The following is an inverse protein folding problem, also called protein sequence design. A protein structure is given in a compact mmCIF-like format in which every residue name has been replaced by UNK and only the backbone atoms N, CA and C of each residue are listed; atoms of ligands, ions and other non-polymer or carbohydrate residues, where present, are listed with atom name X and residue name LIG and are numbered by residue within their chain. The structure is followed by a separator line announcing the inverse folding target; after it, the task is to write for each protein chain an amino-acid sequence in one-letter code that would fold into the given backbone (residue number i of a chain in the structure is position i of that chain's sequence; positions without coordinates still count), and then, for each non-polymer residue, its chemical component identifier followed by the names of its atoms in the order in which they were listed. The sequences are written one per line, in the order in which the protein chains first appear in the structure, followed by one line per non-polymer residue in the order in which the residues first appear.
data_IF_544799205174
#
_entry.id   IF_544799205174
#
_cell.length_a   1.000
_cell.length_b   1.000
_cell.length_c   1.000
_cell.angle_alpha   90.00
_cell.angle_beta   90.00
_cell.angle_gamma   90.00
#
_symmetry.space_group_name_H-M   'P 1'
#
loop_
_entity.id
_entity.type
_entity.pdbx_description
1 polymer ?
#
# COMPACT_ATOMS: atom_id res chain seq x y z
N UNK A 1 -6.78 -24.87 -3.72
CA UNK A 1 -6.35 -23.36 -4.34
C UNK A 1 -6.75 -23.06 -5.68
N UNK A 2 -7.66 -22.16 -5.74
CA UNK A 2 -8.06 -21.66 -7.02
C UNK A 2 -6.77 -20.98 -7.85
N UNK A 3 -6.25 -21.00 -9.18
CA UNK A 3 -5.26 -20.33 -9.13
C UNK A 3 -5.53 -19.49 -10.19
N UNK A 4 -4.86 -17.62 -10.11
CA UNK A 4 -5.28 -16.77 -10.95
C UNK A 4 -4.85 -16.57 -12.26
N UNK A 5 -5.09 -16.29 -13.17
CA UNK A 5 -4.42 -16.02 -14.39
C UNK A 5 -2.93 -14.89 -13.77
N UNK A 6 -2.33 -14.85 -14.62
CA UNK A 6 -0.74 -14.14 -14.68
C UNK A 6 -1.50 -12.54 -14.98
N UNK A 7 -2.33 -12.77 -15.79
CA UNK A 7 -2.55 -11.09 -16.02
C UNK A 7 -3.79 -10.55 -15.02
N UNK A 8 -4.29 -11.06 -14.52
CA UNK A 8 -5.08 -10.67 -13.60
C UNK A 8 -4.54 -10.67 -12.12
N UNK A 9 -3.76 -11.49 -11.97
CA UNK A 9 -2.63 -10.81 -10.75
C UNK A 9 -1.79 -9.65 -10.85
N UNK A 10 -1.21 -9.97 -12.13
CA UNK A 10 -0.72 -8.33 -12.21
C UNK A 10 -1.72 -7.26 -12.54
N UNK A 11 -3.06 -7.14 -12.68
CA UNK A 11 -3.71 -6.11 -13.02
C UNK A 11 -4.22 -6.12 -12.03
N UNK A 12 -4.30 -6.95 -10.73
CA UNK A 12 -4.55 -6.54 -9.85
C UNK A 12 -3.56 -5.63 -8.81
N UNK A 13 -2.63 -6.22 -8.66
CA UNK A 13 -1.10 -5.68 -8.01
C UNK A 13 -1.89 -4.14 -8.47
N UNK A 14 -1.68 -4.19 -10.10
CA UNK A 14 -1.35 -2.68 -9.93
C UNK A 14 -2.73 -1.48 -9.68
N UNK A 15 -3.82 -2.22 -10.09
CA UNK A 15 -5.18 -1.45 -9.72
C UNK A 15 -5.06 -1.15 -8.18
N UNK A 16 -4.61 -2.26 -7.19
CA UNK A 16 -4.76 -2.01 -5.81
C UNK A 16 -3.83 -0.90 -5.79
N UNK A 17 -2.27 -0.90 -5.59
CA UNK A 17 -1.64 -0.20 -5.91
C UNK A 17 -1.36 0.85 -5.65
N UNK A 18 -2.08 1.55 -7.21
CA UNK A 18 -2.81 2.80 -7.44
C UNK A 18 -3.73 3.51 -6.62
N UNK A 19 -4.53 2.61 -6.10
CA UNK A 19 -5.35 2.92 -5.35
C UNK A 19 -4.91 3.53 -3.57
N UNK A 20 -4.46 3.12 -3.34
CA UNK A 20 -3.10 2.79 -2.11
C UNK A 20 -2.71 4.23 -2.01
N UNK A 21 -1.84 4.38 -3.50
CA UNK A 21 -1.24 5.41 -3.51
C UNK A 21 -2.26 6.88 -3.54
N UNK A 22 -2.99 6.90 -4.42
CA UNK A 22 -4.56 7.75 -4.30
C UNK A 22 -4.18 8.33 -3.02
N UNK A 23 -4.83 7.11 -1.89
CA UNK A 23 -5.35 7.62 -0.44
C UNK A 23 -3.38 7.84 0.25
N UNK A 24 -2.57 7.54 0.03
CA UNK A 24 -1.87 8.22 0.50
C UNK A 24 -1.27 9.37 0.15
N UNK A 25 -1.74 9.89 -0.79
CA UNK A 25 -1.49 11.38 -1.21
C UNK A 25 -2.35 12.31 -0.53
N UNK A 26 -3.54 11.57 -0.10
CA UNK A 26 -4.77 12.55 0.06
C UNK A 26 -4.62 12.37 2.03
N UNK A 27 -4.07 11.13 2.21
CA UNK A 27 -3.85 11.14 3.39
C UNK A 27 -2.84 12.06 3.93
N UNK A 28 -1.15 12.39 3.33
CA UNK A 28 -0.47 12.74 3.75
C UNK A 28 -1.02 14.51 3.70
N UNK A 29 -2.14 14.71 2.30
CA UNK A 29 -2.59 16.43 2.15
C UNK A 29 -3.26 16.36 3.23
N UNK A 30 -3.87 15.40 3.40
CA UNK A 30 -5.06 16.16 5.38
C UNK A 30 -4.37 16.00 6.41
N UNK A 31 -2.81 15.60 6.47
CA UNK A 31 -1.62 15.77 7.47
C UNK A 31 -1.51 17.26 7.68
N UNK A 32 -1.34 17.61 6.62
CA UNK A 32 -0.50 19.38 6.65
C UNK A 32 -1.36 20.31 7.69
N UNK A 33 -2.55 20.29 7.49
CA UNK A 33 -2.66 21.53 8.79
C UNK A 33 -2.67 20.70 10.33
N UNK A 34 -2.09 19.69 10.67
CA UNK A 34 -2.10 18.91 11.86
C UNK A 34 -0.68 20.13 11.94
N UNK A 35 0.51 20.34 11.60
CA UNK A 35 1.04 21.65 11.42
C UNK A 35 1.08 22.73 11.45
N UNK A 36 0.79 23.25 10.65
CA UNK A 36 0.18 25.05 9.93
C UNK A 36 -0.94 25.16 10.37
N UNK A 37 -1.86 24.47 10.94
CA UNK A 37 -3.17 25.11 12.02
C UNK A 37 -4.30 23.71 12.53
N UNK A 38 -3.23 23.68 13.63
CA UNK A 38 -3.93 22.30 14.28
C UNK A 38 -4.85 22.32 15.11
N UNK A 39 -5.77 23.80 15.13
CA UNK A 39 -7.13 23.99 15.63
C UNK A 39 -7.79 23.52 14.48
N UNK A 40 -7.46 23.60 13.55
CA UNK A 40 -8.64 23.30 12.12
C UNK A 40 -8.30 21.75 11.93
N UNK A 41 -7.26 21.12 12.03
CA UNK A 41 -6.71 19.52 12.02
C UNK A 41 -7.84 19.54 13.07
N UNK A 42 -7.82 19.47 14.43
CA UNK A 42 -8.64 18.50 15.48
C UNK A 42 -9.90 19.02 15.00
N UNK A 43 -10.55 20.00 14.51
CA UNK A 43 -11.93 19.71 14.25
C UNK A 43 -12.11 19.00 12.66
N UNK A 44 -11.08 18.90 11.81
CA UNK A 44 -11.21 18.11 10.86
C UNK A 44 -11.18 16.63 11.33
N UNK A 45 -10.31 15.61 12.11
CA UNK A 45 -10.01 14.50 12.48
C UNK A 45 -11.52 14.12 13.37
N UNK A 46 -12.08 15.14 14.37
CA UNK A 46 -12.87 15.02 15.27
C UNK A 46 -14.59 14.68 14.16
N UNK A 47 -14.26 15.46 13.31
CA UNK A 47 -15.63 15.48 12.40
C UNK A 47 -15.52 14.30 11.37
N UNK A 48 -14.23 13.65 11.04
CA UNK A 48 -14.23 12.25 10.06
C UNK A 48 -14.40 11.11 11.21
N UNK A 49 -13.82 11.28 12.29
CA UNK A 49 -14.32 10.20 13.55
C UNK A 49 -15.76 9.93 13.61
N UNK A 50 -16.68 10.67 13.46
CA UNK A 50 -17.88 10.84 14.16
C UNK A 50 -18.93 10.78 12.91
N UNK A 51 -17.90 10.52 11.49
CA UNK A 51 -18.96 10.62 10.40
C UNK A 51 -19.39 9.00 9.89
N UNK A 52 -20.15 8.69 9.30
CA UNK A 52 -21.09 7.35 9.20
C UNK A 52 -20.37 6.52 8.56
N UNK A 53 -19.59 7.18 6.82
CA UNK A 53 -19.28 6.93 6.28
C UNK A 53 -17.45 6.31 6.21
N UNK A 54 -17.02 6.91 8.15
CA UNK A 54 -15.60 6.56 7.80
C UNK A 54 -15.00 5.08 8.01
N UNK A 55 -16.25 4.21 8.53
CA UNK A 55 -15.99 2.95 9.25
C UNK A 55 -15.43 2.06 7.82
N UNK A 56 -17.17 2.70 6.79
CA UNK A 56 -17.12 1.44 5.49
C UNK A 56 -15.73 2.18 5.08
N UNK A 57 -15.65 3.01 4.74
CA UNK A 57 -13.72 3.51 4.39
C UNK A 57 -12.85 2.71 4.73
N UNK A 58 -12.68 2.44 5.90
CA UNK A 58 -11.58 1.57 6.68
C UNK A 58 -11.45 0.38 6.27
N UNK A 59 -12.39 -0.16 6.09
CA UNK A 59 -12.89 -2.01 5.16
C UNK A 59 -12.38 -1.59 4.18
N UNK A 60 -13.03 -0.69 3.64
CA UNK A 60 -12.75 -0.58 2.00
C UNK A 60 -11.28 -0.68 2.01
N UNK A 61 -10.34 -0.16 2.36
CA UNK A 61 -8.85 0.27 2.86
C UNK A 61 -8.07 -1.34 3.24
N UNK A 62 -9.05 -1.94 4.01
CA UNK A 62 -8.39 -2.66 4.70
C UNK A 62 -8.22 -3.92 3.28
N UNK A 63 -9.39 -4.26 2.75
CA UNK A 63 -9.51 -5.19 1.74
C UNK A 63 -8.64 -4.81 0.88
N UNK A 64 -8.45 -3.64 0.43
CA UNK A 64 -7.77 -3.19 -0.98
C UNK A 64 -6.08 -3.83 -0.42
N UNK A 65 -5.76 -2.82 0.67
CA UNK A 65 -4.51 -3.33 1.28
C UNK A 65 -4.07 -4.85 1.77
N UNK A 66 -5.03 -5.55 1.77
CA UNK A 66 -4.66 -6.79 2.11
C UNK A 66 -4.77 -7.07 0.41
N UNK A 67 -5.86 -7.48 -0.86
CA UNK A 67 -5.94 -7.48 -1.56
C UNK A 67 -4.15 -7.65 -2.24
N UNK A 68 -3.68 -6.48 -2.17
CA UNK A 68 -2.69 -5.79 -3.10
C UNK A 68 -1.39 -6.63 -2.09
N UNK A 69 -1.18 -6.70 -1.17
CA UNK A 69 -0.18 -7.90 -0.47
C UNK A 69 -0.28 -8.90 -0.84
N UNK A 70 -1.38 -9.96 -0.79
CA UNK A 70 -1.87 -11.20 -1.70
C UNK A 70 -1.30 -11.44 -2.98
N UNK A 71 -1.83 -9.84 -4.21
CA UNK A 71 -1.85 -10.12 -4.81
C UNK A 71 0.28 -10.09 -5.78
N UNK A 72 0.90 -9.42 -4.65
CA UNK A 72 2.74 -8.94 -4.88
C UNK A 72 3.15 -10.24 -4.30
N UNK A 73 2.26 -10.88 -3.13
CA UNK A 73 3.38 -12.01 -2.85
C UNK A 73 2.95 -13.37 -3.65
N UNK A 74 2.22 -13.11 -4.37
CA UNK A 74 1.95 -14.23 -5.15
C UNK A 74 2.38 -14.11 -7.03
N UNK A 75 2.57 -12.77 -6.92
CA UNK A 75 3.38 -12.07 -8.10
C UNK A 75 4.74 -12.42 -7.92
N UNK A 76 5.04 -12.10 -6.81
CA UNK A 76 6.94 -13.07 -6.32
C UNK A 76 7.18 -14.10 -6.34
N UNK A 77 6.58 -14.89 -5.94
CA UNK A 77 6.30 -16.56 -6.07
C UNK A 77 6.60 -16.76 -7.07
N UNK A 78 5.95 -16.29 -8.32
CA UNK A 78 5.39 -16.64 -9.52
C UNK A 78 6.23 -16.67 -10.00
N UNK A 79 6.81 -14.98 -9.77
CA UNK A 79 8.24 -14.69 -10.71
C UNK A 79 9.72 -15.43 -9.86
N UNK A 80 9.39 -15.81 -8.84
CA UNK A 80 10.74 -16.49 -8.19
C UNK A 80 11.07 -17.99 -8.80
N UNK A 81 9.62 -18.58 -9.16
CA UNK A 81 9.79 -20.05 -9.28
C UNK A 81 10.19 -19.88 -11.26
N UNK A 82 9.51 -19.58 -11.68
CA UNK A 82 10.23 -19.22 -13.16
C UNK A 82 11.16 -18.53 -13.54
N UNK A 83 11.92 -17.95 -12.53
CA UNK A 83 13.42 -17.55 -12.70
C UNK A 83 13.63 -16.27 -13.01
N UNK A 84 12.78 -15.53 -12.69
CA UNK A 84 12.36 -13.88 -13.82
C UNK A 84 12.94 -13.03 -13.18
N UNK A 85 13.01 -13.18 -11.79
CA UNK A 85 13.51 -11.92 -11.05
C UNK A 85 15.29 -11.50 -11.30
N UNK A 86 16.00 -12.56 -11.72
CA UNK A 86 17.66 -12.00 -11.95
C UNK A 86 17.06 -11.43 -13.90
N UNK A 87 16.48 -11.97 -14.85
CA UNK A 87 16.47 -11.63 -15.83
C UNK A 87 15.67 -10.06 -15.67
N UNK A 88 14.92 -9.82 -15.02
CA UNK A 88 14.44 -8.52 -14.97
C UNK A 88 15.09 -7.58 -14.44
N UNK A 89 16.36 -8.03 -13.67
CA UNK A 89 17.59 -6.71 -13.06
C UNK A 89 18.14 -6.68 -14.41
N UNK A 90 18.47 -7.82 -15.05
CA UNK A 90 19.06 -7.49 -16.37
C UNK A 90 18.63 -7.14 -17.43
N UNK A 91 17.11 -6.55 -17.62
CA UNK A 91 17.17 -5.64 -19.07
C UNK A 91 16.69 -4.57 -18.58
N UNK A 92 17.48 -3.95 -17.14
CA UNK A 92 16.97 -2.62 -17.47
C UNK A 92 18.64 -1.94 -16.90
N UNK A 93 18.87 -1.40 -18.18
CA UNK A 93 20.06 -0.72 -18.70
C UNK A 93 20.39 0.44 -17.77
N UNK A 94 19.70 1.12 -16.74
CA UNK A 94 19.76 2.29 -15.42
C UNK A 94 19.77 1.24 -14.44
N UNK A 95 21.11 2.11 -13.46
CA UNK A 95 21.15 1.15 -11.93
C UNK A 95 19.96 1.89 -11.50
N UNK A 96 19.85 3.10 -11.26
CA UNK A 96 18.92 3.21 -10.25
C UNK A 96 17.29 2.26 -10.66
N UNK A 97 16.56 1.91 -11.88
CA UNK A 97 15.61 0.91 -12.73
C UNK A 97 15.88 -0.25 -12.10
N UNK A 98 17.24 -0.48 -12.09
CA UNK A 98 17.61 -2.07 -11.19
C UNK A 98 17.18 -2.59 -9.74
N UNK A 99 17.91 -0.96 -9.29
CA UNK A 99 18.12 -1.00 -7.86
C UNK A 99 16.44 -1.07 -7.56
N UNK A 100 15.89 -0.12 -8.04
CA UNK A 100 13.96 0.26 -7.67
C UNK A 100 13.26 -1.28 -8.10
N UNK A 101 13.92 -2.45 -8.94
CA UNK A 101 13.43 -3.42 -8.98
C UNK A 101 13.88 -4.30 -8.05
N UNK A 102 14.95 -4.10 -7.54
CA UNK A 102 15.42 -5.45 -6.13
C UNK A 102 15.27 -5.13 -5.36
N UNK A 103 14.47 -3.91 -5.12
CA UNK A 103 14.41 -3.18 -3.32
C UNK A 103 12.99 -3.29 -3.23
N UNK A 104 12.13 -3.89 -4.37
CA UNK A 104 10.55 -3.72 -3.96
C UNK A 104 9.95 -4.30 -2.82
N UNK A 105 10.15 -5.70 -2.98
CA UNK A 105 10.35 -6.48 -1.99
C UNK A 105 10.55 -6.50 -0.47
N UNK A 106 11.74 -5.41 -0.18
CA UNK A 106 12.19 -5.02 1.08
C UNK A 106 11.28 -3.31 1.31
N UNK A 107 10.97 -2.75 0.38
CA UNK A 107 10.45 -1.79 0.45
C UNK A 107 8.87 -2.33 0.66
N UNK A 108 8.10 -2.88 0.52
CA UNK A 108 7.25 -3.42 0.94
C UNK A 108 6.82 -4.12 1.92
N UNK A 109 7.92 -4.94 2.43
CA UNK A 109 7.88 -5.41 3.89
C UNK A 109 8.16 -4.27 4.92
N UNK A 110 8.91 -3.16 5.13
CA UNK A 110 9.21 -2.15 5.51
C UNK A 110 7.67 -1.48 5.59
N UNK A 111 7.39 -1.18 4.74
CA UNK A 111 5.56 -0.32 4.67
C UNK A 111 4.88 -1.40 5.67
N UNK A 112 4.81 -2.63 5.11
CA UNK A 112 3.45 -3.24 5.94
C UNK A 112 3.35 -3.17 7.62
N UNK A 113 5.36 -3.55 7.89
CA UNK A 113 5.19 -2.94 9.32
C UNK A 113 4.89 -1.81 9.91
N UNK A 114 5.27 -0.93 9.18
CA UNK A 114 5.18 0.62 9.37
C UNK A 114 4.03 0.83 9.20
N UNK A 115 2.94 0.13 8.67
CA UNK A 115 1.19 0.07 8.76
C UNK A 115 0.84 -0.56 10.12
N UNK A 116 1.17 -1.85 10.52
CA UNK A 116 0.88 -2.32 11.41
C UNK A 116 0.68 -1.55 12.65
N UNK A 117 2.13 -1.35 12.54
CA UNK A 117 2.63 -0.15 14.02
C UNK A 117 2.02 1.43 13.77
N UNK A 118 2.05 2.17 12.83
CA UNK A 118 1.13 3.25 12.76
C UNK A 118 -0.68 3.15 13.55
N UNK A 119 -1.20 1.84 12.74
CA UNK A 119 -2.74 1.34 13.04
C UNK A 119 -2.77 1.45 14.37
N UNK A 120 -2.16 0.61 14.90
CA UNK A 120 -2.05 0.04 16.55
C UNK A 120 -1.89 1.35 17.19
N UNK A 121 -0.96 2.29 16.84
CA UNK A 121 -0.60 3.61 17.99
C UNK A 121 -1.74 4.93 17.65
N UNK A 122 -2.28 5.18 15.81
CA UNK A 122 -2.80 5.84 16.21
C UNK A 122 -4.90 5.81 15.83
N UNK A 123 -4.74 4.34 15.14
CA UNK A 123 -5.94 3.93 14.99
C UNK A 123 -6.98 2.91 16.43
N UNK A 124 -6.62 2.34 16.36
CA UNK A 124 -6.72 1.41 17.77
C UNK A 124 -5.65 1.03 18.93
N UNK A 125 -5.59 2.67 19.46
CA UNK A 125 -4.95 2.79 20.83
C UNK A 125 -6.24 2.57 21.60
N UNK A 126 -5.94 1.81 22.81
CA UNK A 126 -6.60 1.90 23.80
C UNK A 126 -7.05 2.18 24.22
#
# INVERSE_FOLDING_TARGET
MIALPSAAVRTGAALSGLLLVLFTLVHLGGLIPAVLAPEQFEAYASALHTSPWLRPLEIGLTVIAGLHVSFTITKAISNRRAGNSAQLSSRRDAPLAALASRSKGIAGLVTLAFLIVHLNQLRWPR
#
